data_IF_807047086287
#
_entry.id   IF_807047086287
#
_cell.length_a   1.000
_cell.length_b   1.000
_cell.length_c   1.000
_cell.angle_alpha   90.00
_cell.angle_beta   90.00
_cell.angle_gamma   90.00
#
_symmetry.space_group_name_H-M   'P 1'
#
loop_
_entity.id
_entity.type
_entity.pdbx_description
1 polymer ?
#
# COMPACT_ATOMS: atom_id res chain seq x y z
N UNK A 1 5.58 -18.59 2.38
CA UNK A 1 6.27 -17.80 2.44
C UNK A 1 5.15 -16.85 1.52
N UNK A 2 4.78 -15.31 1.77
CA UNK A 2 3.65 -14.44 1.08
C UNK A 2 4.28 -14.10 -0.13
N UNK A 3 3.59 -14.44 -1.05
CA UNK A 3 4.18 -13.72 -2.47
C UNK A 3 3.11 -12.49 -3.14
N UNK A 4 2.78 -11.43 -2.52
CA UNK A 4 2.04 -10.57 -3.09
C UNK A 4 3.18 -9.60 -3.46
N UNK A 5 2.19 -8.57 -4.05
CA UNK A 5 3.58 -7.39 -4.76
C UNK A 5 2.07 -6.04 -4.33
N UNK A 6 2.98 -5.21 -3.75
CA UNK A 6 2.97 -3.69 -3.20
C UNK A 6 3.29 -3.28 -3.97
N UNK A 7 2.28 -2.21 -5.05
CA UNK A 7 2.87 -1.26 -5.39
C UNK A 7 2.01 0.16 -4.84
N UNK A 8 2.79 1.26 -5.08
CA UNK A 8 2.22 2.73 -4.89
C UNK A 8 2.30 3.69 -5.87
N UNK A 9 1.36 4.24 -6.28
CA UNK A 9 1.38 5.06 -7.45
C UNK A 9 0.44 6.29 -7.13
N UNK A 10 1.48 7.35 -7.45
CA UNK A 10 1.22 8.57 -7.37
C UNK A 10 0.39 9.19 -8.45
N UNK A 11 -1.12 9.85 -7.87
CA UNK A 11 -1.51 10.78 -8.41
C UNK A 11 -2.40 11.83 -8.09
N UNK A 12 -2.00 12.51 -8.37
CA UNK A 12 -2.57 13.96 -8.04
C UNK A 12 -2.26 14.24 -6.70
N UNK A 13 -0.92 13.78 -6.33
CA UNK A 13 -0.50 14.18 -5.03
C UNK A 13 -0.66 13.61 -4.22
N UNK A 14 -1.38 12.18 -4.60
CA UNK A 14 -1.10 11.29 -3.49
C UNK A 14 -1.25 10.04 -3.99
N UNK A 15 -0.90 9.04 -3.21
CA UNK A 15 -0.67 7.58 -3.62
C UNK A 15 -1.70 6.61 -3.33
N UNK A 16 -2.13 5.66 -4.08
CA UNK A 16 -3.14 5.21 -4.19
C UNK A 16 -2.64 3.45 -4.08
N UNK A 17 -2.40 3.15 -3.06
CA UNK A 17 -1.62 1.53 -2.75
C UNK A 17 -2.29 0.32 -3.47
N UNK A 18 -1.90 -0.45 -4.00
CA UNK A 18 -2.53 -1.57 -4.70
C UNK A 18 -1.85 -3.03 -4.27
N UNK A 19 -2.40 -4.02 -4.47
CA UNK A 19 -1.71 -4.86 -3.75
C UNK A 19 -2.17 -6.13 -4.59
N UNK A 20 -1.36 -6.73 -5.64
CA UNK A 20 -1.65 -8.00 -6.87
C UNK A 20 -2.39 -7.57 -7.24
N UNK A 21 -2.27 -6.23 -7.98
CA UNK A 21 -2.81 -5.41 -8.82
C UNK A 21 -4.33 -4.82 -8.25
N UNK A 22 -4.66 -5.27 -6.97
CA UNK A 22 -6.20 -4.40 -6.76
C UNK A 22 -6.07 -3.78 -5.69
N UNK A 23 -6.85 -2.30 -6.03
CA UNK A 23 -7.03 -1.23 -5.43
C UNK A 23 -7.23 -1.57 -3.67
N UNK A 24 -6.00 -0.88 -2.89
CA UNK A 24 -6.44 -1.10 -1.28
C UNK A 24 -7.09 -0.01 -0.95
N UNK A 25 -6.16 1.12 -0.50
CA UNK A 25 -6.24 2.19 -0.56
C UNK A 25 -5.35 3.47 -0.91
N UNK A 26 -5.80 4.56 0.16
CA UNK A 26 -4.74 5.91 -0.83
C UNK A 26 -4.68 6.25 0.89
N UNK A 27 -3.26 7.27 0.33
CA UNK A 27 -2.83 8.07 1.75
C UNK A 27 -2.37 9.20 1.20
N UNK A 28 -1.78 9.94 1.82
CA UNK A 28 -1.21 11.38 1.57
C UNK A 28 -0.01 10.60 1.35
N UNK A 29 1.57 11.88 0.02
CA UNK A 29 2.51 11.46 0.15
C UNK A 29 3.37 11.38 2.09
N UNK A 30 2.82 12.59 2.13
CA UNK A 30 3.58 11.93 3.82
C UNK A 30 3.67 11.30 4.61
N UNK A 31 1.95 10.52 4.06
CA UNK A 31 1.93 9.03 5.28
C UNK A 31 2.10 8.10 4.34
N UNK A 32 2.66 7.87 3.16
CA UNK A 32 3.09 6.52 2.69
C UNK A 32 3.85 5.83 3.30
N UNK A 33 4.89 6.13 3.97
CA UNK A 33 5.67 5.19 4.51
C UNK A 33 4.99 4.20 5.32
N UNK A 34 4.13 5.26 6.19
CA UNK A 34 3.14 4.53 7.34
C UNK A 34 2.22 3.47 7.42
N UNK A 35 1.95 3.92 6.00
CA UNK A 35 0.65 3.29 5.30
C UNK A 35 0.80 1.75 4.90
N UNK A 36 2.12 1.83 4.27
CA UNK A 36 2.68 0.68 3.43
C UNK A 36 3.20 0.17 4.84
N UNK A 37 3.63 0.33 6.00
CA UNK A 37 4.17 -0.36 6.92
C UNK A 37 2.76 -1.30 7.66
N UNK A 38 1.59 -0.04 7.86
CA UNK A 38 0.24 -0.82 8.12
C UNK A 38 -0.35 -1.71 7.27
N UNK A 39 -0.02 -1.91 6.11
CA UNK A 39 -0.51 -2.63 4.87
C UNK A 39 0.13 -4.08 4.80
N UNK A 40 1.60 -4.12 5.23
CA UNK A 40 2.54 -5.27 5.32
C UNK A 40 2.48 -5.76 6.81
N UNK A 41 1.96 -5.23 7.48
CA UNK A 41 1.34 -5.83 8.85
C UNK A 41 0.38 -7.10 9.13
N UNK A 42 -0.62 -6.07 8.39
CA UNK A 42 -1.98 -6.77 7.94
C UNK A 42 -1.74 -8.02 7.22
N UNK A 43 -1.00 -7.78 6.51
CA UNK A 43 -1.02 -9.00 5.39
C UNK A 43 -0.33 -10.23 6.06
N UNK A 44 0.79 -9.24 7.25
CA UNK A 44 1.41 -10.87 7.62
C UNK A 44 0.37 -11.52 8.64
N UNK A 45 -0.28 -10.95 9.26
CA UNK A 45 -1.30 -11.38 10.47
C UNK A 45 -2.52 -11.70 9.90
N UNK A 46 -2.50 -11.85 8.44
CA UNK A 46 -3.80 -12.35 7.99
C UNK A 46 -3.64 -13.79 7.70
#
# INVERSE_FOLDING_TARGET
MSDYEIKAKNVDGHYEIYIDGEFECSCDVGELTEMLDKVEKSLKNA
#
